data_IF_265716681275
#
_entry.id   IF_265716681275
#
_cell.length_a   1.000
_cell.length_b   1.000
_cell.length_c   1.000
_cell.angle_alpha   90.00
_cell.angle_beta   90.00
_cell.angle_gamma   90.00
#
_symmetry.space_group_name_H-M   'P 1'
#
loop_
_entity.id
_entity.type
_entity.pdbx_description
1 polymer ?
#
# COMPACT_ATOMS: atom_id res chain seq x y z
N UNK A 1 25.48 -6.51 36.87
CA UNK A 1 26.44 -7.70 37.05
C UNK A 1 26.79 -8.06 35.66
N UNK A 2 28.22 -8.41 36.08
CA UNK A 2 28.67 -8.78 34.64
C UNK A 2 29.00 -8.36 33.19
N UNK A 3 29.84 -7.07 33.44
CA UNK A 3 30.36 -6.83 31.61
C UNK A 3 31.51 -8.04 31.06
N UNK A 4 31.01 -8.70 30.17
CA UNK A 4 31.29 -9.64 29.19
C UNK A 4 31.96 -8.64 28.26
N UNK A 5 33.28 -8.72 27.52
CA UNK A 5 33.90 -7.81 26.39
C UNK A 5 33.63 -7.97 25.31
N UNK A 6 33.40 -6.63 25.12
CA UNK A 6 33.54 -6.15 23.67
C UNK A 6 34.50 -6.49 22.53
N UNK A 7 34.35 -7.51 22.61
CA UNK A 7 35.56 -8.03 22.11
C UNK A 7 35.26 -8.66 20.31
N UNK A 8 35.06 -7.73 19.54
CA UNK A 8 35.59 -7.48 18.19
C UNK A 8 35.75 -8.13 17.15
N UNK A 9 34.38 -9.13 17.48
CA UNK A 9 34.13 -9.85 16.64
C UNK A 9 33.75 -9.14 14.99
N UNK A 10 34.46 -8.61 14.41
CA UNK A 10 34.56 -7.83 13.10
C UNK A 10 34.84 -8.97 12.54
N UNK A 11 33.70 -9.53 11.74
CA UNK A 11 33.61 -10.82 10.93
C UNK A 11 34.64 -10.83 9.80
N UNK A 12 35.57 -10.64 9.82
CA UNK A 12 36.53 -10.74 8.69
C UNK A 12 35.96 -11.55 7.25
N UNK A 13 35.67 -11.14 6.26
CA UNK A 13 36.11 -11.98 4.95
C UNK A 13 35.95 -13.19 4.69
N UNK A 14 34.82 -13.66 5.74
CA UNK A 14 34.70 -15.17 4.49
C UNK A 14 33.60 -14.33 3.70
N UNK A 15 34.30 -14.70 2.31
CA UNK A 15 33.51 -14.53 1.21
C UNK A 15 31.98 -14.80 1.32
N UNK A 16 31.12 -14.30 1.26
CA UNK A 16 29.74 -14.61 0.68
C UNK A 16 29.46 -14.77 -0.22
N UNK A 17 29.79 -15.45 -1.27
CA UNK A 17 29.35 -15.44 -2.62
C UNK A 17 27.58 -15.83 -2.79
N UNK A 18 27.04 -16.06 -1.64
CA UNK A 18 25.38 -16.39 -2.04
C UNK A 18 24.95 -14.71 -1.50
N UNK A 19 25.42 -14.11 -0.76
CA UNK A 19 24.86 -12.76 -0.64
C UNK A 19 25.52 -11.38 -1.57
N UNK A 20 26.73 -12.00 -2.37
CA UNK A 20 27.17 -11.43 -3.20
C UNK A 20 26.15 -11.68 -4.71
N UNK A 21 25.97 -12.82 -5.04
CA UNK A 21 24.67 -13.49 -5.77
C UNK A 21 23.35 -12.91 -5.70
N UNK A 22 22.89 -13.19 -4.62
CA UNK A 22 21.53 -12.31 -4.27
C UNK A 22 21.53 -10.52 -4.75
N UNK A 23 22.54 -9.91 -4.28
CA UNK A 23 22.24 -8.57 -4.50
C UNK A 23 22.42 -8.34 -6.25
N UNK A 24 23.63 -9.00 -6.93
CA UNK A 24 23.42 -9.37 -8.49
C UNK A 24 21.79 -9.86 -8.63
N UNK A 25 21.01 -10.80 -8.19
CA UNK A 25 19.93 -11.30 -8.90
C UNK A 25 18.94 -10.04 -8.86
N UNK A 26 19.20 -9.04 -7.12
CA UNK A 26 18.29 -8.06 -7.03
C UNK A 26 18.41 -7.07 -8.23
N UNK A 27 19.64 -6.48 -8.53
CA UNK A 27 19.73 -5.35 -9.65
C UNK A 27 19.30 -5.80 -10.99
N UNK A 28 20.18 -7.16 -11.41
CA UNK A 28 18.97 -7.67 -12.55
C UNK A 28 17.83 -7.63 -12.37
N UNK A 29 17.20 -8.10 -11.32
CA UNK A 29 16.00 -7.66 -11.14
C UNK A 29 15.43 -6.76 -11.48
N UNK A 30 16.12 -5.30 -11.05
CA UNK A 30 15.32 -3.83 -11.46
C UNK A 30 15.80 -3.77 -12.43
N UNK A 31 16.97 -3.92 -13.17
CA UNK A 31 17.42 -3.54 -14.70
C UNK A 31 16.27 -4.43 -15.52
N UNK A 32 15.68 -5.45 -15.23
CA UNK A 32 14.09 -6.35 -15.64
C UNK A 32 12.97 -5.78 -15.55
N UNK A 33 12.76 -5.29 -14.71
CA UNK A 33 12.04 -4.43 -14.32
C UNK A 33 11.64 -3.26 -15.01
N UNK A 34 12.76 -2.14 -14.98
CA UNK A 34 12.95 -0.99 -15.49
C UNK A 34 12.98 -0.98 -17.37
N UNK A 35 13.99 -2.52 -17.62
CA UNK A 35 13.32 -2.24 -19.59
C UNK A 35 11.92 -3.18 -19.35
N UNK A 36 11.35 -3.57 -18.70
CA UNK A 36 9.98 -4.08 -19.46
C UNK A 36 8.72 -2.93 -18.82
N UNK A 37 9.19 -2.22 -18.23
CA UNK A 37 8.15 -1.03 -17.90
C UNK A 37 8.66 0.22 -18.37
N UNK A 38 9.21 0.72 -18.78
CA UNK A 38 9.64 2.36 -19.14
C UNK A 38 8.64 2.36 -20.23
N UNK A 39 8.60 4.06 -20.29
CA UNK A 39 8.70 5.08 -19.36
C UNK A 39 7.28 4.85 -17.87
N UNK A 40 6.73 4.10 -17.71
CA UNK A 40 5.58 3.64 -17.25
C UNK A 40 4.32 3.35 -17.21
N UNK A 41 3.73 2.68 -16.77
CA UNK A 41 1.96 2.10 -17.23
C UNK A 41 1.00 3.04 -16.28
N UNK A 42 0.25 3.51 -17.07
CA UNK A 42 -0.78 4.87 -16.03
C UNK A 42 -2.17 4.84 -16.29
N UNK A 43 -2.64 4.54 -15.36
CA UNK A 43 -4.44 4.50 -15.12
C UNK A 43 -4.71 6.24 -14.80
N UNK A 44 -5.92 6.33 -14.56
CA UNK A 44 -6.64 7.83 -14.55
C UNK A 44 -5.66 7.94 -13.09
N UNK A 45 -5.66 7.35 -12.32
CA UNK A 45 -5.17 7.99 -10.84
C UNK A 45 -3.93 8.57 -11.18
N UNK A 46 -2.57 8.31 -11.68
CA UNK A 46 -1.46 8.15 -12.78
C UNK A 46 -1.39 9.43 -13.64
N UNK A 47 -2.75 9.58 -14.37
CA UNK A 47 -2.37 10.67 -15.51
C UNK A 47 -2.88 12.22 -14.57
N UNK A 48 -4.18 11.77 -13.85
CA UNK A 48 -4.19 13.17 -13.07
C UNK A 48 -3.22 13.43 -11.63
N UNK A 49 -2.24 12.45 -11.74
CA UNK A 49 -1.71 13.35 -10.67
C UNK A 49 -0.42 13.71 -11.31
N UNK A 50 -0.46 13.11 -12.65
CA UNK A 50 0.39 14.36 -13.69
C UNK A 50 0.50 15.35 -13.84
N UNK A 51 -0.89 15.79 -14.47
CA UNK A 51 -1.66 16.75 -14.51
C UNK A 51 -1.41 18.06 -13.55
N UNK A 52 -2.15 17.47 -12.23
CA UNK A 52 -1.33 18.07 -10.82
C UNK A 52 -0.28 18.98 -10.64
N UNK A 53 0.86 17.77 -11.09
CA UNK A 53 2.00 17.95 -10.81
C UNK A 53 2.66 19.17 -11.84
N UNK A 54 1.88 18.91 -13.22
CA UNK A 54 2.37 20.16 -14.00
C UNK A 54 1.36 21.50 -14.00
N UNK A 55 0.47 21.69 -13.42
CA UNK A 55 -0.25 22.29 -13.64
C UNK A 55 -0.54 22.92 -12.04
N UNK A 56 0.05 22.42 -11.06
CA UNK A 56 -0.01 23.10 -9.67
C UNK A 56 -1.43 23.60 -9.14
N UNK A 57 -2.55 22.60 -10.21
CA UNK A 57 -4.12 22.88 -9.58
C UNK A 57 -4.25 20.90 -9.26
N UNK A 58 -5.16 20.81 -8.12
CA UNK A 58 -5.27 20.14 -7.77
C UNK A 58 -6.82 19.73 -7.93
N UNK A 59 -6.68 18.32 -8.73
CA UNK A 59 -8.07 17.91 -9.35
C UNK A 59 -8.85 17.34 -8.73
N UNK A 60 -8.35 16.29 -8.00
CA UNK A 60 -9.18 14.98 -7.25
C UNK A 60 -8.92 15.53 -5.97
N UNK A 61 -9.61 14.47 -5.08
CA UNK A 61 -9.76 14.77 -3.34
C UNK A 61 -8.75 13.78 -3.14
N UNK A 62 -7.26 13.07 -3.79
CA UNK A 62 -6.54 12.28 -3.59
C UNK A 62 -5.57 13.10 -3.07
N UNK A 63 -4.64 12.20 -1.96
CA UNK A 63 -3.10 12.96 -1.46
C UNK A 63 -2.65 13.60 -2.35
N UNK A 64 -1.77 14.75 -2.15
CA UNK A 64 -1.32 15.59 -3.18
C UNK A 64 0.01 15.32 -2.85
N UNK A 65 0.64 14.07 -2.41
CA UNK A 65 1.75 14.02 -2.07
C UNK A 65 2.26 13.56 -3.42
N UNK A 66 1.73 12.47 -3.94
CA UNK A 66 2.25 11.81 -5.49
C UNK A 66 2.33 12.63 -6.14
N UNK A 67 1.55 13.74 -6.52
CA UNK A 67 1.82 14.37 -7.77
C UNK A 67 2.77 15.70 -7.00
N UNK A 68 2.91 15.93 -6.10
CA UNK A 68 4.51 16.46 -5.63
C UNK A 68 6.12 15.50 -6.27
N UNK A 69 5.63 14.89 -5.27
CA UNK A 69 6.83 13.61 -5.66
C UNK A 69 7.24 13.24 -6.96
N UNK A 70 6.23 13.06 -8.01
CA UNK A 70 6.10 13.29 -8.99
C UNK A 70 6.66 14.31 -9.90
N UNK A 71 6.41 15.60 -9.75
CA UNK A 71 6.94 16.75 -9.92
C UNK A 71 8.29 17.06 -10.26
N UNK A 72 9.29 16.97 -9.16
CA UNK A 72 10.82 16.78 -9.93
C UNK A 72 11.11 15.64 -10.28
N UNK A 73 10.59 14.76 -10.51
CA UNK A 73 11.01 14.02 -11.67
C UNK A 73 10.54 14.09 -13.28
N UNK A 74 9.40 14.79 -13.45
CA UNK A 74 8.85 15.09 -14.41
C UNK A 74 9.41 16.51 -14.94
N UNK A 75 10.25 17.38 -13.99
CA UNK A 75 10.94 18.64 -14.65
C UNK A 75 12.53 18.14 -14.78
N UNK A 76 12.99 17.10 -14.83
CA UNK A 76 14.40 16.84 -14.94
C UNK A 76 14.10 16.14 -16.17
N UNK A 77 12.93 14.95 -16.66
CA UNK A 77 12.91 14.38 -17.71
C UNK A 77 11.39 13.94 -17.82
N UNK A 78 10.92 14.31 -18.82
CA UNK A 78 9.54 14.71 -18.87
C UNK A 78 8.45 13.30 -19.07
N UNK A 79 7.43 13.38 -18.51
CA UNK A 79 7.04 11.83 -17.90
C UNK A 79 7.13 10.99 -17.01
N UNK A 80 7.05 9.93 -16.46
CA UNK A 80 7.16 9.16 -15.59
C UNK A 80 8.09 8.27 -15.52
N UNK A 81 8.68 8.16 -16.52
CA UNK A 81 10.58 6.91 -16.45
C UNK A 81 11.60 7.37 -15.53
N UNK A 82 11.22 8.37 -15.00
CA UNK A 82 12.49 8.62 -14.14
C UNK A 82 12.15 8.66 -12.42
N UNK A 83 10.78 8.75 -12.62
CA UNK A 83 9.79 8.13 -11.03
C UNK A 83 9.97 7.00 -10.41
N UNK A 84 9.30 6.34 -12.11
CA UNK A 84 9.31 4.89 -12.00
C UNK A 84 11.00 4.12 -11.62
N UNK A 85 11.50 4.67 -12.53
CA UNK A 85 12.95 4.53 -11.58
C UNK A 85 13.68 4.72 -10.31
N UNK A 86 13.23 5.76 -9.68
CA UNK A 86 13.61 6.25 -8.39
C UNK A 86 12.69 5.11 -7.62
N UNK A 87 11.68 4.68 -7.97
CA UNK A 87 10.46 4.26 -7.02
C UNK A 87 10.64 2.81 -6.65
N UNK A 88 11.16 1.90 -8.00
CA UNK A 88 11.71 0.58 -8.18
C UNK A 88 13.27 0.45 -7.53
N UNK A 89 13.81 1.67 -7.74
CA UNK A 89 15.33 1.72 -6.83
C UNK A 89 15.59 1.58 -5.82
N UNK A 90 14.10 2.26 -4.83
CA UNK A 90 14.01 1.81 -3.55
C UNK A 90 13.52 0.53 -2.83
N UNK A 91 12.57 0.11 -3.61
CA UNK A 91 12.48 -1.45 -3.39
C UNK A 91 13.75 -1.96 -3.36
N UNK A 92 14.33 -2.19 -4.90
CA UNK A 92 15.29 -3.11 -5.08
C UNK A 92 16.59 -2.92 -4.23
N UNK A 93 16.93 -1.50 -3.72
CA UNK A 93 18.03 -1.66 -3.07
C UNK A 93 17.71 -1.88 -0.93
N UNK A 94 16.33 -1.75 -1.18
CA UNK A 94 15.84 -2.32 0.48
C UNK A 94 16.29 -3.86 0.28
N UNK A 95 15.76 -4.75 -0.59
CA UNK A 95 15.97 -6.10 -1.01
C UNK A 95 17.13 -6.32 -0.56
N UNK A 96 17.89 -5.96 -1.29
CA UNK A 96 19.31 -6.05 -1.56
C UNK A 96 19.94 -5.77 0.00
N UNK A 97 19.59 -4.52 0.78
CA UNK A 97 20.12 -4.20 2.17
C UNK A 97 19.91 -5.71 3.01
N UNK A 98 18.65 -6.17 2.70
CA UNK A 98 18.42 -7.24 3.83
C UNK A 98 19.70 -8.53 3.43
N UNK A 99 20.66 -8.46 3.05
CA UNK A 99 21.70 -9.37 3.21
C UNK A 99 22.45 -8.82 4.30
N UNK A 100 22.93 -7.34 4.67
CA UNK A 100 23.89 -6.99 5.83
C UNK A 100 22.83 -7.30 7.28
N UNK A 101 21.81 -7.57 6.93
CA UNK A 101 20.74 -7.53 8.12
C UNK A 101 21.07 -9.45 8.77
N UNK A 102 22.16 -10.12 7.91
CA UNK A 102 22.44 -11.54 8.33
C UNK A 102 23.59 -11.67 8.35
N UNK A 103 24.29 -12.68 9.22
CA UNK A 103 25.68 -12.97 9.41
C UNK A 103 26.15 -13.79 8.05
N UNK A 104 25.52 -14.50 7.23
CA UNK A 104 25.58 -14.97 5.97
C UNK A 104 24.29 -15.39 4.76
N UNK A 105 24.20 -15.12 3.97
CA UNK A 105 23.24 -15.90 2.81
C UNK A 105 23.19 -17.17 2.45
N UNK A 106 22.17 -17.69 1.75
CA UNK A 106 21.52 -19.09 1.52
C UNK A 106 21.68 -18.62 0.20
N UNK A 107 22.48 -19.88 -0.98
CA UNK A 107 21.59 -20.28 -2.08
C UNK A 107 20.18 -19.82 -2.36
N UNK A 108 19.39 -21.01 -1.66
CA UNK A 108 18.25 -20.57 -1.24
C UNK A 108 17.48 -19.60 -1.32
N UNK A 109 18.14 -18.91 -0.65
CA UNK A 109 17.65 -17.03 -0.72
C UNK A 109 17.89 -16.34 -1.83
N UNK A 110 18.93 -17.18 -3.17
CA UNK A 110 19.43 -16.44 -4.27
C UNK A 110 18.31 -17.23 -5.43
N UNK A 111 17.86 -18.73 -5.29
CA UNK A 111 17.00 -18.99 -5.87
C UNK A 111 15.42 -18.21 -5.55
N UNK A 112 15.31 -18.43 -4.29
CA UNK A 112 13.54 -17.57 -4.17
C UNK A 112 13.83 -16.36 -4.45
N UNK A 113 14.84 -15.29 -4.47
CA UNK A 113 14.86 -13.89 -4.80
C UNK A 113 14.47 -14.05 -6.35
N UNK A 114 15.46 -15.04 -7.20
CA UNK A 114 14.75 -15.06 -8.98
C UNK A 114 13.90 -15.54 -8.90
N UNK A 115 13.23 -16.29 -8.31
CA UNK A 115 11.49 -16.51 -8.13
C UNK A 115 10.74 -15.49 -8.05
N UNK A 116 10.63 -14.91 -7.03
CA UNK A 116 9.86 -13.58 -6.51
C UNK A 116 10.58 -12.53 -7.82
N UNK A 117 11.29 -12.27 -8.61
CA UNK A 117 11.64 -11.56 -9.75
C UNK A 117 10.76 -11.74 -10.81
N UNK A 118 10.36 -12.97 -11.09
CA UNK A 118 9.33 -13.49 -11.93
C UNK A 118 8.21 -13.69 -11.46
N UNK A 119 7.87 -13.01 -10.30
CA UNK A 119 6.29 -12.33 -9.98
C UNK A 119 5.95 -11.23 -10.91
N UNK A 120 4.63 -11.21 -10.85
CA UNK A 120 3.57 -9.82 -11.06
C UNK A 120 4.43 -8.61 -10.10
N UNK A 121 4.40 -9.14 -8.99
CA UNK A 121 4.12 -8.02 -7.93
C UNK A 121 5.51 -7.66 -7.64
N UNK A 122 6.86 -7.86 -8.78
CA UNK A 122 8.12 -7.15 -8.50
C UNK A 122 8.40 -6.83 -10.07
N UNK A 123 7.97 -7.62 -11.12
CA UNK A 123 7.94 -7.26 -12.32
C UNK A 123 7.25 -6.49 -13.32
N UNK A 124 6.07 -5.88 -12.68
CA UNK A 124 5.04 -5.55 -13.20
C UNK A 124 4.41 -4.06 -12.16
N UNK A 125 4.24 -4.71 -11.36
CA UNK A 125 3.91 -3.35 -10.15
C UNK A 125 4.81 -2.03 -10.03
N UNK A 126 6.26 -2.38 -10.06
CA UNK A 126 7.19 -1.41 -9.92
C UNK A 126 7.12 -0.50 -11.00
N UNK A 127 6.46 -0.72 -12.10
CA UNK A 127 6.51 -0.22 -13.60
C UNK A 127 5.07 0.54 -13.61
N UNK A 128 4.22 0.63 -12.69
CA UNK A 128 2.89 0.72 -12.86
C UNK A 128 2.94 2.35 -11.65
N UNK A 129 2.47 3.46 -12.45
CA UNK A 129 3.04 4.74 -11.55
C UNK A 129 1.56 4.93 -10.94
N UNK A 130 1.59 4.16 -9.36
CA UNK A 130 0.24 4.03 -8.64
C UNK A 130 1.11 4.41 -7.21
N UNK A 131 0.41 5.37 -6.68
CA UNK A 131 0.21 5.56 -5.12
C UNK A 131 0.26 4.58 -4.25
N UNK A 132 0.06 3.15 -4.53
CA UNK A 132 -0.06 2.19 -3.76
C UNK A 132 1.26 1.63 -3.90
N UNK A 133 1.97 1.69 -4.80
CA UNK A 133 3.35 1.24 -5.36
C UNK A 133 4.41 1.79 -4.33
N UNK A 134 4.00 3.22 -4.62
CA UNK A 134 5.23 3.72 -3.55
C UNK A 134 5.37 3.83 -2.27
N UNK A 135 3.79 4.06 -1.97
CA UNK A 135 3.32 3.62 -0.18
C UNK A 135 4.03 2.09 -0.04
N UNK A 136 4.07 1.12 -0.42
CA UNK A 136 4.46 0.15 -0.66
C UNK A 136 5.93 -0.30 -0.27
N UNK A 137 6.67 0.64 -1.69
CA UNK A 137 8.27 0.59 -1.31
C UNK A 137 8.51 1.59 -0.22
N UNK A 138 7.97 2.11 0.05
CA UNK A 138 8.60 3.48 1.19
C UNK A 138 7.93 2.59 2.94
N UNK A 139 7.12 2.12 2.51
CA UNK A 139 6.79 1.41 4.24
C UNK A 139 7.62 0.40 4.07
N UNK A 140 8.40 -0.81 3.16
CA UNK A 140 9.32 -1.29 3.30
C UNK A 140 10.73 -1.35 3.42
N UNK A 141 10.95 0.04 2.81
CA UNK A 141 12.13 1.20 3.17
C UNK A 141 12.61 1.05 4.69
N UNK A 142 11.32 2.01 4.91
CA UNK A 142 10.99 2.44 6.13
C UNK A 142 11.85 1.53 7.24
N UNK A 143 10.89 0.13 7.42
CA UNK A 143 11.05 -0.85 8.00
C UNK A 143 12.38 -1.43 7.99
N UNK A 144 12.65 -1.73 6.83
CA UNK A 144 14.76 -2.20 6.36
C UNK A 144 14.94 -1.32 6.80
N UNK A 145 15.03 0.06 6.66
CA UNK A 145 16.04 1.07 7.32
C UNK A 145 15.78 1.02 9.20
N UNK A 146 14.96 0.92 9.51
CA UNK A 146 14.57 0.60 11.00
C UNK A 146 15.54 -0.53 11.49
N UNK A 147 15.02 -1.67 10.91
CA UNK A 147 15.94 -2.93 10.99
C UNK A 147 17.43 -3.10 11.26
N UNK A 148 17.79 -2.09 10.23
CA UNK A 148 19.02 -1.81 10.36
C UNK A 148 19.48 -0.73 11.76
N UNK A 149 18.78 0.27 11.95
CA UNK A 149 18.77 1.22 12.98
C UNK A 149 18.85 0.27 14.40
N UNK A 150 17.55 -0.97 14.12
CA UNK A 150 17.55 -1.81 15.83
C UNK A 150 18.70 -2.48 15.94
N UNK A 151 19.69 -3.48 14.49
CA UNK A 151 20.63 -3.83 14.37
C UNK A 151 22.06 -3.20 15.16
N UNK A 152 21.73 -1.84 14.75
CA UNK A 152 22.55 -0.68 15.11
C UNK A 152 22.26 0.03 16.64
N UNK A 153 21.98 -0.36 17.33
CA UNK A 153 21.03 0.68 18.74
C UNK A 153 21.85 1.35 19.78
N UNK A 154 23.57 0.13 19.90
CA UNK A 154 23.75 0.77 20.60
C UNK A 154 25.09 1.81 20.07
N UNK A 155 25.36 1.79 18.66
CA UNK A 155 26.49 2.72 18.07
C UNK A 155 25.86 3.57 17.14
N UNK A 156 24.74 4.26 17.80
CA UNK A 156 23.76 5.25 17.26
C UNK A 156 23.20 5.68 16.18
N UNK A 157 22.06 4.81 16.04
CA UNK A 157 21.30 4.33 14.96
C UNK A 157 20.94 5.68 13.76
N UNK A 158 21.09 6.95 13.96
CA UNK A 158 20.39 8.16 13.82
C UNK A 158 20.70 8.17 12.40
N UNK A 159 20.93 7.97 11.57
CA UNK A 159 20.82 8.10 10.13
C UNK A 159 20.17 7.42 9.62
N UNK A 160 19.86 6.23 9.95
CA UNK A 160 19.11 4.64 8.90
C UNK A 160 17.88 4.99 10.05
N UNK A 161 17.76 5.79 11.26
CA UNK A 161 16.57 6.13 11.58
C UNK A 161 15.95 7.14 11.08
N UNK A 162 16.80 8.13 11.19
CA UNK A 162 16.01 9.39 10.23
C UNK A 162 15.73 8.96 9.08
N UNK A 163 16.51 8.64 8.09
CA UNK A 163 15.63 7.84 6.91
C UNK A 163 14.55 6.72 6.82
N UNK A 164 14.05 6.01 7.89
CA UNK A 164 12.60 5.31 8.35
C UNK A 164 12.07 6.09 8.37
N UNK A 165 11.99 7.53 9.57
CA UNK A 165 10.93 8.18 9.81
C UNK A 165 10.31 9.29 8.06
N UNK A 166 11.57 9.35 7.30
CA UNK A 166 11.07 9.78 6.01
C UNK A 166 9.79 9.26 5.35
N UNK A 167 10.78 8.60 4.85
CA UNK A 167 9.94 7.09 4.40
C UNK A 167 8.50 6.99 5.25
N UNK A 168 8.27 6.77 6.52
CA UNK A 168 6.73 5.95 6.94
C UNK A 168 6.16 7.98 6.76
N UNK A 169 6.60 8.98 7.08
CA UNK A 169 6.02 10.19 6.83
C UNK A 169 5.59 10.39 5.38
N UNK A 170 6.54 10.04 4.57
CA UNK A 170 5.95 9.65 2.77
C UNK A 170 4.39 8.96 2.86
N UNK A 171 5.02 7.72 3.16
CA UNK A 171 4.00 6.55 3.14
C UNK A 171 2.84 6.74 3.55
N UNK A 172 2.72 7.58 4.86
CA UNK A 172 1.30 8.00 5.68
C UNK A 172 0.72 9.44 4.87
N UNK A 173 1.35 9.99 4.01
CA UNK A 173 0.59 10.59 3.01
C UNK A 173 0.01 10.47 1.81
N UNK A 174 0.64 9.02 1.30
CA UNK A 174 0.67 8.29 0.12
C UNK A 174 -1.26 7.56 0.50
N UNK A 175 -1.22 7.19 1.77
CA UNK A 175 -2.43 6.78 1.76
C UNK A 175 -2.60 6.70 3.81
N UNK A 176 -3.68 7.49 4.03
CA UNK A 176 -4.32 7.95 5.53
C UNK A 176 -4.26 6.70 5.98
N UNK A 177 -4.68 5.77 5.70
CA UNK A 177 -4.71 4.18 6.45
C UNK A 177 -3.74 3.53 6.76
N UNK A 178 -2.67 4.10 5.79
CA UNK A 178 -1.06 3.84 6.27
C UNK A 178 -0.55 4.26 7.63
N UNK A 179 -1.70 5.42 8.45
CA UNK A 179 -1.05 5.57 9.79
C UNK A 179 -1.01 4.51 10.85
N UNK A 180 -1.47 3.09 10.00
CA UNK A 180 -1.01 1.53 10.80
C UNK A 180 0.20 0.75 11.10
N UNK A 181 0.99 1.38 9.93
CA UNK A 181 2.35 1.37 9.70
C UNK A 181 3.15 1.60 10.67
N UNK A 182 2.51 3.03 10.54
CA UNK A 182 3.42 4.06 11.96
C UNK A 182 3.41 3.47 13.26
N UNK A 183 1.92 3.17 13.51
CA UNK A 183 2.39 2.65 14.88
C UNK A 183 2.58 1.62 15.00
N UNK A 184 2.50 0.53 14.16
CA UNK A 184 3.28 -0.39 14.30
C UNK A 184 4.82 -0.57 14.20
N UNK A 185 5.84 0.60 13.52
CA UNK A 185 6.59 1.41 13.40
C UNK A 185 6.89 1.49 15.13
N UNK A 186 6.23 2.53 15.53
CA UNK A 186 6.50 3.02 16.62
C UNK A 186 6.52 1.80 17.81
N UNK A 187 5.64 1.26 17.96
CA UNK A 187 5.61 -0.26 19.03
C UNK A 187 7.08 -0.72 18.90
N UNK A 188 7.43 -0.70 17.53
CA UNK A 188 8.69 -1.59 17.68
C UNK A 188 10.49 -1.17 17.91
N UNK A 189 10.46 0.49 17.42
CA UNK A 189 10.73 1.13 18.57
C UNK A 189 11.02 1.32 19.27
N UNK A 190 9.74 1.70 20.16
CA UNK A 190 9.55 1.21 21.87
C UNK A 190 10.39 0.11 22.30
N UNK A 191 10.33 -1.33 21.53
CA UNK A 191 10.07 -2.31 21.98
C UNK A 191 11.79 -2.61 21.25
N UNK A 192 12.26 -1.90 20.87
CA UNK A 192 13.99 -2.14 20.37
C UNK A 192 14.35 -1.09 21.67
N UNK A 193 13.98 0.03 21.90
CA UNK A 193 14.46 0.58 23.32
C UNK A 193 14.18 0.05 24.50
N UNK A 194 13.27 -1.18 24.48
CA UNK A 194 13.08 -1.72 26.03
C UNK A 194 14.35 -2.06 27.44
N UNK A 195 15.28 -2.56 26.71
CA UNK A 195 16.70 -2.65 27.32
C UNK A 195 17.59 -1.57 28.17
N UNK A 196 16.80 0.20 27.81
CA UNK A 196 17.07 0.98 28.50
C UNK A 196 16.16 1.41 29.16
N UNK A 197 14.96 0.75 29.80
CA UNK A 197 14.27 1.05 30.77
C UNK A 197 12.83 1.41 30.08
N UNK A 198 11.44 1.41 30.84
CA UNK A 198 10.35 1.61 30.05
C UNK A 198 10.26 3.03 29.73
N UNK A 199 10.33 3.78 30.70
CA UNK A 199 10.32 5.17 30.09
C UNK A 199 10.43 6.01 29.34
N UNK A 200 12.01 5.22 28.40
CA UNK A 200 13.08 5.20 27.44
C UNK A 200 12.33 4.58 26.75
N UNK A 201 11.76 3.49 26.74
CA UNK A 201 11.20 2.71 25.76
C UNK A 201 10.27 3.17 24.99
N UNK A 202 8.92 3.74 25.98
CA UNK A 202 7.76 4.57 25.76
C UNK A 202 8.04 6.18 24.99
N UNK A 203 8.82 6.53 25.58
CA UNK A 203 9.48 7.70 25.04
C UNK A 203 9.85 7.46 23.92
N UNK A 204 10.90 6.69 22.77
CA UNK A 204 11.58 6.74 21.57
C UNK A 204 10.00 6.23 20.88
N UNK A 205 9.30 5.22 21.58
CA UNK A 205 7.61 4.99 20.51
C UNK A 205 6.81 6.00 20.29
N UNK A 206 6.53 6.91 21.25
CA UNK A 206 5.72 7.88 21.25
C UNK A 206 6.50 8.99 20.68
N UNK A 207 7.83 9.46 21.31
CA UNK A 207 8.66 10.11 19.80
C UNK A 207 8.98 10.14 18.41
N UNK A 208 8.68 8.69 18.15
CA UNK A 208 9.16 7.95 16.83
C UNK A 208 7.63 8.49 16.07
N UNK A 209 6.77 8.21 16.60
CA UNK A 209 5.01 8.58 16.11
C UNK A 209 4.99 10.13 16.16
N UNK A 210 5.24 10.37 16.95
CA UNK A 210 4.95 12.39 16.74
C UNK A 210 6.20 12.55 15.91
N UNK A 211 7.15 12.57 15.82
CA UNK A 211 8.34 12.94 14.87
C UNK A 211 7.74 12.43 13.60
N UNK A 212 7.29 11.37 13.05
CA UNK A 212 6.45 11.04 11.64
C UNK A 212 5.13 11.60 11.46
N UNK A 213 4.66 12.09 12.62
CA UNK A 213 2.99 13.04 12.45
C UNK A 213 3.61 14.44 12.15
N UNK A 214 4.76 15.43 13.02
CA UNK A 214 5.22 16.42 12.38
C UNK A 214 5.80 16.17 11.41
N UNK A 215 6.60 15.31 10.46
CA UNK A 215 6.92 15.03 9.22
C UNK A 215 6.13 15.45 8.50
N UNK A 216 5.19 14.40 8.61
CA UNK A 216 4.17 14.00 7.70
C UNK A 216 3.24 15.52 7.63
N UNK A 217 2.68 16.09 8.94
CA UNK A 217 2.11 17.56 8.78
C UNK A 217 2.61 18.57 7.70
N UNK A 218 4.13 18.64 7.84
CA UNK A 218 5.15 19.69 7.49
C UNK A 218 5.38 19.59 5.78
N UNK A 219 5.61 18.48 5.41
CA UNK A 219 5.66 17.74 4.21
C UNK A 219 4.13 17.60 3.37
N UNK A 220 3.19 17.36 3.96
CA UNK A 220 1.41 17.77 3.74
C UNK A 220 1.38 18.75 3.79
N UNK A 221 1.77 19.82 4.12
CA UNK A 221 2.12 21.35 4.35
C UNK A 221 2.66 21.76 2.61
N UNK A 222 3.71 21.47 2.81
CA UNK A 222 4.77 21.61 1.44
C UNK A 222 4.51 21.54 0.14
N UNK A 223 3.74 19.81 0.41
CA UNK A 223 2.94 19.30 -0.70
C UNK A 223 1.43 19.68 -1.49
N UNK A 224 1.11 20.81 -0.60
CA UNK A 224 -0.14 21.38 -1.07
C UNK A 224 -0.49 21.91 -2.57
N UNK A 225 -1.18 21.90 -3.67
CA UNK A 225 -0.74 22.43 -4.99
C UNK A 225 -1.31 23.96 -4.04
N UNK A 226 -1.01 24.98 -5.56
CA UNK A 226 -1.10 26.55 -4.67
C UNK A 226 -2.61 26.66 -5.54
N UNK A 227 -3.16 26.05 -6.59
CA UNK A 227 -4.02 25.62 -6.79
C UNK A 227 -5.54 24.99 -6.71
N UNK A 228 -6.94 24.62 -6.47
CA UNK A 228 -7.59 23.56 -6.17
C UNK A 228 -8.90 23.67 -7.48
N UNK A 229 -9.02 22.76 -8.21
CA UNK A 229 -10.44 22.96 -8.72
C UNK A 229 -11.62 23.08 -7.56
N UNK A 230 -12.16 24.47 -8.28
CA UNK A 230 -13.36 24.85 -7.20
C UNK A 230 -14.95 23.91 -7.11
N UNK A 231 -15.04 23.12 -7.66
CA UNK A 231 -15.81 21.86 -7.71
C UNK A 231 -15.46 20.71 -6.54
N UNK A 232 -14.07 20.74 -6.44
CA UNK A 232 -13.36 19.60 -5.36
C UNK A 232 -14.96 19.71 -3.94
N UNK A 233 -15.34 18.79 -3.54
CA UNK A 233 -16.14 18.58 -2.30
C UNK A 233 -15.14 17.96 -1.38
N UNK A 234 -15.41 19.03 -0.27
CA UNK A 234 -14.24 18.18 1.00
C UNK A 234 -15.05 17.28 1.56
N UNK A 235 -14.27 16.11 2.08
CA UNK A 235 -14.65 14.85 2.73
C UNK A 235 -15.39 14.01 1.78
N UNK A 236 -15.44 13.90 0.61
CA UNK A 236 -15.84 13.83 -0.80
C UNK A 236 -15.85 11.80 -0.69
N UNK A 237 -14.37 11.46 0.52
CA UNK A 237 -13.69 10.03 0.21
C UNK A 237 -14.74 9.42 1.69
N UNK A 238 -15.25 9.75 2.82
CA UNK A 238 -16.05 9.53 3.61
C UNK A 238 -18.06 9.17 2.84
N UNK A 239 -18.00 10.28 1.96
CA UNK A 239 -19.36 10.39 1.64
C UNK A 239 -19.53 9.20 0.66
N UNK A 240 -18.57 9.20 -0.11
CA UNK A 240 -18.64 7.76 -0.95
C UNK A 240 -18.56 6.47 -0.06
N UNK A 241 -18.07 6.40 0.70
CA UNK A 241 -17.78 5.26 1.41
C UNK A 241 -19.46 5.03 1.95
N UNK A 242 -20.17 6.26 2.78
CA UNK A 242 -21.63 6.51 3.31
C UNK A 242 -22.33 5.69 2.11
N UNK A 243 -22.43 6.50 1.04
CA UNK A 243 -23.06 6.35 -0.18
C UNK A 243 -23.02 4.53 -0.73
N UNK A 244 -21.92 3.83 -0.67
CA UNK A 244 -21.85 2.63 -0.75
C UNK A 244 -22.23 1.80 0.10
N UNK A 245 -22.17 1.82 1.31
CA UNK A 245 -22.55 1.43 2.64
C UNK A 245 -23.91 1.48 2.59
N UNK A 246 -25.03 2.63 2.49
CA UNK A 246 -26.23 2.32 2.08
C UNK A 246 -26.92 1.57 1.15
N UNK A 247 -25.89 2.07 -0.10
CA UNK A 247 -26.74 1.09 -1.05
C UNK A 247 -26.61 -0.26 -0.89
N UNK A 248 -25.29 -0.88 -0.60
CA UNK A 248 -25.18 -2.12 -0.64
C UNK A 248 -25.99 -2.92 0.96
N UNK A 249 -26.33 -2.32 1.95
CA UNK A 249 -27.18 -2.44 2.91
C UNK A 249 -28.31 -2.76 2.44
N UNK A 250 -28.87 -1.64 1.97
CA UNK A 250 -30.27 -2.19 1.37
C UNK A 250 -30.19 -2.97 0.05
N UNK A 251 -29.61 -3.46 -0.67
CA UNK A 251 -29.06 -4.55 -1.47
C UNK A 251 -28.96 -5.89 -0.27
N UNK A 252 -28.48 -5.78 0.30
CA UNK A 252 -28.64 -7.21 1.19
C UNK A 252 -29.86 -7.55 2.36
N UNK A 253 -30.35 -6.20 2.81
CA UNK A 253 -31.46 -6.04 3.39
C UNK A 253 -32.59 -5.18 2.87
N UNK A 254 -33.43 -5.82 1.65
CA UNK A 254 -34.34 -5.38 1.05
C UNK A 254 -35.50 -4.69 1.69
N UNK A 255 -35.69 -5.06 2.89
CA UNK A 255 -36.94 -4.52 3.92
C UNK A 255 -36.69 -3.13 4.74
N UNK A 256 -35.34 -2.49 4.64
CA UNK A 256 -34.86 -1.47 5.01
C UNK A 256 -35.30 -0.38 4.43
N UNK A 257 -35.51 0.85 5.22
CA UNK A 257 -35.70 1.96 4.89
C UNK A 257 -35.17 3.29 5.03
N UNK A 258 -35.25 3.90 3.85
CA UNK A 258 -34.01 4.91 3.79
C UNK A 258 -34.69 6.48 4.40
N UNK A 259 -35.23 6.13 5.37
CA UNK A 259 -36.05 7.12 6.40
C UNK A 259 -35.34 8.65 6.45
N UNK A 260 -33.92 8.60 6.93
CA UNK A 260 -33.34 10.38 6.79
C UNK A 260 -33.23 10.99 5.49
N UNK A 261 -33.08 10.06 4.04
CA UNK A 261 -33.13 10.61 2.73
C UNK A 261 -34.54 10.98 2.67
N UNK A 262 -35.60 10.16 3.04
CA UNK A 262 -37.01 10.48 3.03
C UNK A 262 -37.75 12.02 3.16
N UNK A 263 -36.98 12.00 4.72
CA UNK A 263 -36.94 13.01 5.10
C UNK A 263 -36.62 14.77 4.06
N UNK A 264 -35.77 14.51 3.47
CA UNK A 264 -34.86 15.63 2.90
C UNK A 264 -35.70 15.39 1.28
N UNK A 265 -36.05 13.97 1.04
CA UNK A 265 -36.30 14.01 -0.75
C UNK A 265 -36.92 12.60 -0.41
N UNK A 266 -38.06 12.42 -0.92
CA UNK A 266 -39.27 11.09 -0.93
C UNK A 266 -38.84 10.47 -1.77
N UNK A 267 -38.67 11.40 -3.09
CA UNK A 267 -38.39 11.10 -4.80
C UNK A 267 -37.10 10.68 -4.37
N UNK A 268 -35.69 10.79 -4.11
CA UNK A 268 -34.58 10.24 -3.92
C UNK A 268 -35.10 8.55 -2.94
N UNK A 269 -35.69 8.98 -2.26
CA UNK A 269 -35.79 8.03 -1.03
C UNK A 269 -36.03 6.53 -2.15
N UNK A 270 -37.55 6.94 -2.94
CA UNK A 270 -38.32 6.04 -3.52
C UNK A 270 -37.04 5.38 -4.70
N UNK A 271 -36.98 6.14 -4.93
CA UNK A 271 -35.78 5.40 -6.68
C UNK A 271 -34.67 4.72 -5.90
N UNK A 272 -33.97 5.31 -4.42
CA UNK A 272 -32.81 4.37 -3.81
C UNK A 272 -33.48 3.37 -3.60
N UNK A 273 -34.45 3.03 -3.16
CA UNK A 273 -34.80 1.81 -2.43
C UNK A 273 -35.14 1.11 -3.55
N UNK A 274 -36.02 1.57 -4.70
CA UNK A 274 -36.43 0.51 -6.01
C UNK A 274 -34.79 -0.18 -6.69
N UNK A 275 -33.79 0.90 -6.92
CA UNK A 275 -32.69 0.27 -7.27
C UNK A 275 -31.30 0.15 -6.76
N UNK A 276 -31.45 0.07 -5.76
CA UNK A 276 -30.22 -0.24 -5.29
C UNK A 276 -29.69 -1.39 -5.21
N UNK A 277 -30.39 -2.56 -5.14
CA UNK A 277 -30.25 -3.84 -5.25
C UNK A 277 -29.57 -4.35 -7.03
N UNK A 278 -29.84 -3.37 -7.73
CA UNK A 278 -29.53 -3.66 -9.29
C UNK A 278 -28.21 -2.71 -9.44
N UNK A 279 -27.81 -1.74 -8.64
CA UNK A 279 -26.62 -1.04 -8.87
C UNK A 279 -25.77 -1.39 -7.90
N UNK A 280 -25.83 -2.39 -6.87
CA UNK A 280 -24.51 -2.79 -5.90
C UNK A 280 -24.19 -3.69 -6.71
N UNK A 281 -22.89 -3.39 -6.55
CA UNK A 281 -21.58 -4.56 -6.80
C UNK A 281 -20.62 -4.71 -5.43
N UNK A 282 -20.24 -5.68 -4.47
CA UNK A 282 -19.54 -5.91 -3.88
C UNK A 282 -17.88 -5.41 -4.53
N UNK A 283 -17.83 -6.09 -5.74
CA UNK A 283 -16.78 -5.69 -6.14
C UNK A 283 -16.31 -4.66 -6.48
N UNK A 284 -17.22 -3.22 -7.23
CA UNK A 284 -16.67 -1.85 -7.09
C UNK A 284 -17.80 -0.57 -7.11
N UNK A 285 -17.73 0.12 -6.15
CA UNK A 285 -18.20 1.27 -5.80
C UNK A 285 -18.57 2.12 -7.34
N UNK A 286 -17.68 1.71 -8.61
CA UNK A 286 -18.37 2.39 -9.91
C UNK A 286 -19.52 2.10 -10.42
N UNK A 287 -19.94 0.84 -10.00
CA UNK A 287 -21.15 0.54 -10.58
C UNK A 287 -22.76 1.45 -10.08
N UNK A 288 -22.75 2.17 -8.77
CA UNK A 288 -23.78 2.96 -8.02
C UNK A 288 -23.55 4.54 -9.44
N UNK A 289 -22.35 4.50 -10.45
CA UNK A 289 -22.36 5.60 -11.38
C UNK A 289 -22.78 5.20 -12.59
N UNK A 290 -23.00 3.66 -13.13
CA UNK A 290 -23.72 3.09 -14.62
C UNK A 290 -25.20 3.34 -14.83
N UNK A 291 -25.83 4.03 -13.49
CA UNK A 291 -27.17 4.34 -14.22
C UNK A 291 -27.37 6.07 -13.96
N UNK A 292 -27.11 7.06 -15.08
CA UNK A 292 -27.51 8.57 -14.94
C UNK A 292 -28.57 8.94 -14.13
N UNK A 293 -29.39 8.67 -13.53
CA UNK A 293 -30.47 9.41 -13.03
C UNK A 293 -30.36 8.61 -11.62
N UNK A 294 -29.93 7.65 -10.88
CA UNK A 294 -29.36 7.10 -10.26
C UNK A 294 -28.30 7.72 -9.34
N UNK A 295 -27.58 7.31 -10.27
CA UNK A 295 -25.92 8.64 -9.79
C UNK A 295 -26.59 10.53 -9.40
N UNK A 296 -27.12 10.67 -10.32
CA UNK A 296 -27.52 12.42 -10.11
C UNK A 296 -27.98 12.01 -8.52
N UNK A 297 -28.90 11.01 -8.84
CA UNK A 297 -30.08 11.41 -7.55
C UNK A 297 -29.31 10.86 -6.53
N UNK A 298 -28.83 10.26 -5.96
CA UNK A 298 -28.06 9.61 -5.51
C UNK A 298 -26.95 10.63 -4.42
N UNK A 299 -26.15 11.50 -5.91
CA UNK A 299 -25.30 12.52 -5.05
C UNK A 299 -25.57 14.04 -4.80
N UNK A 300 -26.71 13.83 -5.32
CA UNK A 300 -27.91 15.23 -4.76
C UNK A 300 -28.28 14.80 -3.53
N UNK A 301 -28.32 13.87 -2.93
CA UNK A 301 -28.66 14.13 -1.34
C UNK A 301 -28.34 14.64 -0.32
N UNK A 302 -28.62 15.60 0.52
CA UNK A 302 -28.03 16.52 1.19
C UNK A 302 -26.79 15.70 2.09
N UNK A 303 -25.34 15.83 2.59
CA UNK A 303 -25.18 15.41 3.41
C UNK A 303 -25.17 14.67 4.38
N UNK A 304 -25.86 15.89 5.11
CA UNK A 304 -26.43 15.32 6.58
C UNK A 304 -27.31 14.55 6.80
N UNK A 305 -28.24 14.62 5.73
CA UNK A 305 -28.94 13.26 5.77
C UNK A 305 -28.44 12.09 4.97
N UNK A 306 -27.34 12.14 4.40
CA UNK A 306 -26.39 10.82 4.20
C UNK A 306 -26.00 10.37 5.30
N UNK A 307 -25.04 11.07 6.11
CA UNK A 307 -24.50 11.05 7.27
C UNK A 307 -25.41 10.23 8.07
N UNK A 308 -26.70 11.08 8.77
CA UNK A 308 -27.78 10.31 9.22
C UNK A 308 -28.36 9.10 8.80
N UNK A 309 -28.62 8.79 7.56
CA UNK A 309 -28.69 7.99 7.40
C UNK A 309 -27.45 6.99 7.45
N UNK A 310 -26.60 6.57 7.39
CA UNK A 310 -25.12 5.95 7.45
C UNK A 310 -25.26 5.20 9.15
N UNK A 311 -25.38 6.50 9.71
CA UNK A 311 -25.55 5.94 11.09
C UNK A 311 -26.71 5.84 11.54
N UNK A 312 -27.73 5.41 10.98
CA UNK A 312 -28.86 4.71 10.96
C UNK A 312 -28.93 3.52 11.09
N UNK A 313 -28.28 3.34 9.62
CA UNK A 313 -27.70 1.85 9.26
C UNK A 313 -26.71 1.14 9.94
N UNK A 314 -25.74 1.75 10.57
CA UNK A 314 -25.11 0.95 11.45
C UNK A 314 -25.77 0.47 12.82
N UNK A 315 -26.08 1.91 13.71
CA UNK A 315 -27.26 1.79 14.63
C UNK A 315 -28.24 0.82 14.95
N UNK A 316 -29.26 0.93 13.72
CA UNK A 316 -30.34 0.55 13.46
C UNK A 316 -30.59 -0.82 12.99
N UNK A 317 -29.26 -1.13 11.94
CA UNK A 317 -29.72 -2.27 11.15
C UNK A 317 -27.84 -3.18 10.76
N UNK A 318 -27.19 -3.41 11.96
CA UNK A 318 -25.81 -3.81 12.46
C UNK A 318 -25.77 -4.79 11.68
N UNK A 319 -26.88 -6.00 11.31
CA UNK A 319 -26.45 -7.07 10.55
C UNK A 319 -26.15 -6.76 9.19
N UNK A 320 -27.17 -6.00 8.48
CA UNK A 320 -27.13 -5.64 7.40
C UNK A 320 -25.63 -4.56 6.91
N UNK A 321 -25.48 -3.78 7.96
CA UNK A 321 -23.98 -3.58 7.64
C UNK A 321 -22.92 -4.48 7.63
N UNK A 322 -22.80 -4.85 8.42
CA UNK A 322 -22.07 -6.17 8.57
C UNK A 322 -21.56 -7.01 7.71
N UNK A 323 -23.16 -7.81 7.16
CA UNK A 323 -23.19 -8.37 6.15
C UNK A 323 -22.47 -7.73 4.71
N UNK A 324 -22.71 -6.21 4.49
CA UNK A 324 -22.40 -5.20 3.40
C UNK A 324 -20.83 -5.19 3.39
N UNK A 325 -19.82 -4.96 4.50
CA UNK A 325 -18.70 -4.60 5.02
C UNK A 325 -18.00 -6.06 5.06
N UNK A 326 -18.53 -7.14 5.10
CA UNK A 326 -18.25 -8.75 5.14
C UNK A 326 -17.89 -8.90 3.49
N UNK A 327 -18.92 -8.41 2.80
CA UNK A 327 -19.21 -9.11 1.29
C UNK A 327 -18.03 -8.23 0.37
N UNK A 328 -17.83 -6.97 0.54
CA UNK A 328 -17.12 -6.27 0.15
C UNK A 328 -15.04 -6.34 1.03
N UNK A 329 -15.46 -7.19 1.68
CA UNK A 329 -14.21 -7.52 2.48
C UNK A 329 -13.20 -8.69 1.62
N UNK A 330 -14.59 -9.63 1.83
CA UNK A 330 -14.07 -10.84 0.67
C UNK A 330 -13.69 -10.78 -0.50
N UNK A 331 -14.16 -9.89 -1.13
CA UNK A 331 -14.20 -8.96 -2.12
C UNK A 331 -12.88 -8.70 -2.54
N UNK A 332 -12.60 -7.85 -1.72
CA UNK A 332 -11.24 -7.15 -1.30
C UNK A 332 -10.01 -7.86 -0.96
N UNK A 333 -9.73 -8.80 -0.19
CA UNK A 333 -9.03 -9.74 0.44
C UNK A 333 -9.23 -10.82 -0.19
N UNK A 334 -9.87 -11.90 -0.60
CA UNK A 334 -9.91 -13.26 -1.16
C UNK A 334 -9.82 -13.22 -2.70
N UNK A 335 -10.33 -12.24 -3.34
CA UNK A 335 -10.26 -11.40 -5.05
C UNK A 335 -11.14 -12.38 -5.96
N UNK A 336 -12.28 -13.23 -5.20
CA UNK A 336 -13.16 -14.33 -5.90
C UNK A 336 -13.26 -13.97 -7.67
N UNK A 337 -13.81 -13.21 -7.95
CA UNK A 337 -13.49 -12.88 -9.56
C UNK A 337 -12.46 -12.20 -9.60
N UNK A 338 -10.48 -12.46 -9.87
CA UNK A 338 -10.03 -11.56 -9.54
C UNK A 338 -9.64 -10.19 -10.93
N UNK A 339 -10.28 -10.83 -12.18
CA UNK A 339 -10.63 -10.22 -12.99
C UNK A 339 -11.12 -8.85 -13.12
N UNK A 340 -12.11 -8.75 -12.20
CA UNK A 340 -12.83 -7.51 -12.18
C UNK A 340 -12.26 -7.01 -10.77
N UNK A 341 -10.88 -6.92 -10.20
CA UNK A 341 -10.38 -6.06 -9.52
C UNK A 341 -8.79 -5.60 -9.88
N UNK A 342 -9.10 -5.19 -11.08
CA UNK A 342 -7.88 -4.55 -11.63
C UNK A 342 -6.80 -5.52 -11.14
N UNK A 343 -6.37 -6.47 -11.38
CA UNK A 343 -5.24 -7.40 -11.08
C UNK A 343 -3.70 -6.52 -11.36
N UNK A 344 -3.68 -6.01 -13.25
CA UNK A 344 -2.57 -5.29 -13.21
C UNK A 344 -2.98 -4.46 -14.42
N UNK A 345 -2.41 -2.78 -14.25
CA UNK A 345 -2.50 -1.76 -15.53
C UNK A 345 -1.57 -1.73 -16.58
N UNK A 346 -2.09 -2.01 -17.54
CA UNK A 346 -0.76 -1.85 -18.74
C UNK A 346 -1.25 -0.74 -19.68
N UNK A 347 -0.33 -0.25 -20.86
CA UNK A 347 -0.70 1.03 -21.24
C UNK A 347 -0.87 2.60 -20.55
N UNK A 348 -1.12 2.97 -21.14
CA UNK A 348 -1.72 4.40 -21.01
C UNK A 348 -3.13 5.01 -21.01
N UNK A 349 -3.88 4.79 -19.95
CA UNK A 349 -5.28 5.49 -20.05
C UNK A 349 -5.97 6.00 -18.57
N UNK A 350 -6.54 7.13 -18.89
CA UNK A 350 -7.42 8.52 -18.48
C UNK A 350 -7.61 9.33 -19.76
N UNK A 351 -8.37 10.29 -19.35
CA UNK A 351 -9.34 11.43 -19.68
C UNK A 351 -8.58 11.97 -21.22
N UNK A 352 -9.43 12.12 -22.21
CA UNK A 352 -8.63 12.34 -23.47
C UNK A 352 -7.60 14.11 -23.75
N UNK A 353 -8.41 14.71 -22.93
CA UNK A 353 -7.74 16.16 -22.57
C UNK A 353 -6.93 16.40 -21.88
N UNK A 354 -7.03 15.28 -20.78
CA UNK A 354 -5.78 15.58 -19.54
C UNK A 354 -4.27 14.74 -20.37
N UNK A 355 -4.61 13.83 -21.33
CA UNK A 355 -3.67 12.81 -21.81
C UNK A 355 -2.76 14.08 -22.88
N UNK A 356 -3.96 14.69 -23.62
CA UNK A 356 -3.61 15.63 -24.68
C UNK A 356 -2.91 16.62 -24.10
N UNK A 357 -3.08 17.19 -22.91
CA UNK A 357 -2.16 18.39 -22.52
C UNK A 357 -1.22 17.93 -21.92
N UNK A 358 -0.77 16.61 -21.65
CA UNK A 358 0.63 16.07 -21.10
C UNK A 358 1.55 15.84 -22.05
N UNK A 359 0.85 15.85 -23.23
CA UNK A 359 1.67 15.13 -24.60
C UNK A 359 1.91 14.10 -24.44
N UNK A 360 1.14 13.06 -24.15
CA UNK A 360 1.06 11.65 -23.40
C UNK A 360 0.17 10.75 -24.56
N UNK A 361 0.57 9.46 -25.52
CA UNK A 361 0.29 8.84 -26.03
C UNK A 361 -1.21 8.30 -25.23
N UNK A 362 -2.35 7.95 -25.43
CA UNK A 362 -3.52 6.58 -25.01
C UNK A 362 -2.94 5.70 -25.89
N UNK A 363 -2.97 4.11 -25.33
CA UNK A 363 -3.08 3.10 -25.85
C UNK A 363 -2.16 1.97 -25.08
N UNK A 364 -2.16 0.98 -25.35
CA UNK A 364 -1.66 -0.23 -25.14
C UNK A 364 -0.41 -0.98 -26.17
N UNK A 365 0.81 -0.76 -26.39
CA UNK A 365 1.69 -1.23 -27.16
C UNK A 365 1.85 -2.50 -27.13
N UNK A 366 2.31 -3.12 -28.00
CA UNK A 366 2.67 -4.74 -28.16
C UNK A 366 3.41 -5.22 -26.56
N UNK A 367 4.51 -4.86 -26.39
CA UNK A 367 4.96 -5.21 -25.22
C UNK A 367 4.12 -4.57 -23.93
N UNK A 368 3.33 -3.48 -23.64
CA UNK A 368 2.05 -3.58 -22.45
C UNK A 368 1.57 -4.99 -22.69
N UNK A 369 0.95 -5.40 -23.63
CA UNK A 369 0.34 -6.44 -24.28
C UNK A 369 0.69 -7.56 -23.62
N UNK A 370 2.13 -7.84 -23.78
CA UNK A 370 3.42 -8.89 -23.63
C UNK A 370 2.69 -9.09 -21.74
N UNK A 371 2.90 -8.02 -21.27
CA UNK A 371 3.10 -7.74 -19.84
C UNK A 371 1.59 -8.12 -19.51
N UNK A 372 0.43 -7.60 -19.90
CA UNK A 372 -0.96 -8.11 -20.00
C UNK A 372 -1.17 -9.83 -19.79
N UNK A 373 -0.38 -10.48 -20.93
CA UNK A 373 -0.77 -11.59 -21.00
C UNK A 373 0.40 -12.59 -20.10
N UNK A 374 1.22 -12.03 -19.85
CA UNK A 374 2.43 -12.61 -18.42
C UNK A 374 1.75 -12.60 -17.06
N UNK A 375 1.03 -11.48 -16.65
CA UNK A 375 0.16 -11.52 -15.58
C UNK A 375 -1.22 -12.26 -15.55
N UNK A 376 -1.86 -12.19 -16.96
CA UNK A 376 -2.50 -13.34 -17.10
C UNK A 376 -2.25 -15.06 -16.98
N UNK A 377 -1.00 -15.63 -16.77
CA UNK A 377 -0.43 -17.00 -16.63
C UNK A 377 -0.32 -17.20 -15.35
N UNK A 378 -0.28 -16.04 -14.33
CA UNK A 378 -1.02 -15.94 -13.23
C UNK A 378 -2.20 -16.02 -12.19
N UNK A 379 -3.26 -15.71 -12.92
CA UNK A 379 -4.80 -15.46 -12.83
C UNK A 379 -5.02 -16.64 -11.70
N UNK A 380 -5.66 -16.65 -10.96
CA UNK A 380 -5.98 -18.15 -9.93
C UNK A 380 -5.02 -18.60 -9.51
N UNK A 381 -3.93 -18.24 -9.86
CA UNK A 381 -3.08 -18.95 -8.97
C UNK A 381 -2.43 -18.37 -7.49
N UNK A 382 -1.75 -18.69 -6.93
CA UNK A 382 -1.67 -18.49 -5.37
C UNK A 382 -0.12 -16.96 -5.16
N UNK A 383 -0.09 -16.90 -6.36
CA UNK A 383 0.28 -15.33 -6.80
C UNK A 383 -0.42 -14.17 -6.78
N UNK A 384 -1.03 -14.32 -7.70
CA UNK A 384 -2.41 -13.11 -7.45
C UNK A 384 -3.26 -13.53 -5.86
N UNK A 385 -2.94 -13.68 -4.82
CA UNK A 385 -3.91 -14.07 -3.54
C UNK A 385 -3.48 -13.70 -2.48
N UNK A 386 -3.80 -12.67 -2.29
CA UNK A 386 -3.83 -11.75 -0.83
C UNK A 386 -3.88 -13.00 0.40
N UNK A 387 -4.90 -13.52 0.41
CA UNK A 387 -4.55 -14.92 1.24
C UNK A 387 -3.63 -15.66 1.53
N UNK A 388 -2.98 -16.06 0.23
CA UNK A 388 -1.38 -16.54 0.03
C UNK A 388 -0.51 -15.90 0.58
N UNK A 389 -0.68 -14.96 0.86
CA UNK A 389 0.53 -13.29 1.27
C UNK A 389 0.55 -13.28 2.71
N UNK A 390 -1.19 -13.70 3.15
CA UNK A 390 -1.25 -13.91 4.53
C UNK A 390 -0.91 -14.88 5.28
N UNK A 391 -0.76 -16.26 4.68
CA UNK A 391 -0.69 -17.35 5.30
C UNK A 391 0.92 -17.07 5.03
N UNK A 392 2.11 -16.55 4.23
CA UNK A 392 3.22 -16.80 3.96
C UNK A 392 3.61 -15.79 4.92
N UNK A 393 3.13 -14.55 5.61
CA UNK A 393 3.47 -13.68 6.44
C UNK A 393 2.98 -14.08 7.90
N UNK A 394 2.00 -14.49 8.17
CA UNK A 394 1.78 -15.40 9.94
C UNK A 394 2.96 -16.77 9.52
N UNK A 395 3.21 -17.61 8.65
CA UNK A 395 4.48 -18.44 8.53
C UNK A 395 5.59 -17.78 8.99
N UNK A 396 6.10 -16.80 8.12
CA UNK A 396 7.40 -15.98 8.37
C UNK A 396 7.05 -15.42 10.10
N UNK A 397 6.13 -14.76 10.41
CA UNK A 397 6.19 -13.85 12.03
C UNK A 397 6.46 -15.30 12.58
N UNK A 398 5.82 -16.61 12.72
CA UNK A 398 6.03 -17.67 13.43
C UNK A 398 8.17 -17.99 13.12
N UNK A 399 8.23 -18.12 12.15
CA UNK A 399 9.96 -18.51 12.43
C UNK A 399 10.52 -17.37 12.81
N UNK A 400 10.66 -16.26 12.70
CA UNK A 400 10.86 -15.17 13.47
C UNK A 400 11.27 -15.24 14.98
N UNK A 401 9.47 -15.12 15.38
CA UNK A 401 9.41 -15.32 16.72
C UNK A 401 10.39 -15.91 17.27
N UNK A 402 11.04 -17.50 17.06
CA UNK A 402 11.62 -18.42 17.21
C UNK A 402 13.23 -17.58 17.63
N UNK A 403 13.67 -17.34 16.50
CA UNK A 403 14.85 -16.51 16.94
C UNK A 403 15.78 -15.03 17.18
N UNK A 404 14.08 -14.37 17.86
CA UNK A 404 14.27 -13.18 18.70
C UNK A 404 15.76 -12.31 18.20
N UNK A 405 16.32 -12.41 16.96
CA UNK A 405 17.16 -10.84 17.02
C UNK A 405 16.36 -9.73 16.61
N UNK A 406 17.30 -8.31 17.28
CA UNK A 406 16.61 -7.06 17.09
C UNK A 406 15.92 -7.00 16.07
N UNK A 407 16.79 -7.17 14.89
CA UNK A 407 15.83 -6.55 13.02
C UNK A 407 15.19 -7.82 13.15
N UNK A 408 14.76 -9.25 14.06
CA UNK A 408 13.60 -9.89 13.26
C UNK A 408 12.28 -9.47 13.65
N UNK A 409 12.37 -8.24 15.29
CA UNK A 409 11.05 -7.81 15.68
C UNK A 409 10.78 -7.20 14.56
N UNK A 410 11.16 -6.41 13.69
CA UNK A 410 11.14 -5.06 12.83
C UNK A 410 10.56 -5.53 11.90
N UNK A 411 10.91 -6.66 11.23
CA UNK A 411 10.34 -7.69 10.22
C UNK A 411 9.19 -8.06 10.43
N UNK A 412 8.81 -8.86 11.77
CA UNK A 412 7.33 -8.83 12.36
C UNK A 412 6.52 -7.69 12.20
N UNK A 413 7.39 -6.66 12.92
CA UNK A 413 6.66 -5.88 12.69
C UNK A 413 5.84 -5.02 11.23
N UNK A 414 6.67 -5.13 10.61
CA UNK A 414 6.45 -5.04 9.04
C UNK A 414 5.13 -5.82 8.33
N UNK A 415 5.08 -7.20 8.70
CA UNK A 415 4.28 -7.96 8.65
C UNK A 415 2.91 -8.02 9.05
N UNK A 416 2.91 -7.71 10.24
CA UNK A 416 1.67 -7.42 11.21
C UNK A 416 1.15 -6.27 11.00
N UNK A 417 1.89 -5.24 11.05
CA UNK A 417 1.52 -3.89 10.46
C UNK A 417 0.77 -3.94 9.32
N UNK A 418 1.09 -4.96 8.18
CA UNK A 418 0.66 -4.58 6.76
C UNK A 418 -0.86 -5.93 7.01
N UNK A 419 -1.07 -6.94 7.88
CA UNK A 419 -1.93 -7.32 8.49
C UNK A 419 -2.92 -6.97 8.91
N UNK A 420 -2.91 -5.62 9.58
CA UNK A 420 -3.60 -4.79 10.31
C UNK A 420 -3.92 -3.79 9.30
N UNK A 421 -3.27 -3.34 8.12
CA UNK A 421 -3.74 -2.55 6.95
C UNK A 421 -4.46 -2.95 6.18
N UNK A 422 -4.06 -4.35 6.00
CA UNK A 422 -4.89 -4.96 4.97
C UNK A 422 -6.42 -5.35 5.89
N UNK A 423 -6.56 -5.52 7.13
CA UNK A 423 -7.91 -5.13 8.08
C UNK A 423 -8.54 -4.23 7.89
N UNK A 424 -7.81 -3.52 7.96
CA UNK A 424 -8.57 -2.21 7.77
C UNK A 424 -9.54 -1.69 6.65
N UNK A 425 -9.33 -2.59 5.51
CA UNK A 425 -10.27 -2.25 4.30
C UNK A 425 -11.93 -3.26 4.87
N UNK A 426 -11.87 -4.26 5.33
CA UNK A 426 -13.24 -4.23 6.43
C UNK A 426 -13.61 -2.95 6.62
N UNK A 427 -13.71 -2.29 6.97
CA UNK A 427 -14.28 -0.88 7.07
C UNK A 427 -14.10 0.13 6.02
N UNK A 428 -13.07 0.11 5.65
CA UNK A 428 -13.07 1.80 4.40
C UNK A 428 -13.21 1.16 3.02
N UNK A 429 -13.50 -0.24 2.64
CA UNK A 429 -13.12 -0.89 1.35
C UNK A 429 -14.38 0.08 0.42
N UNK A 430 -14.27 0.22 -0.68
CA UNK A 430 -15.22 0.66 -1.68
C UNK A 430 -14.52 -0.36 -3.34
N UNK A 431 -14.22 -1.19 -3.28
CA UNK A 431 -13.40 -1.62 -4.95
C UNK A 431 -12.81 -2.61 -4.02
N UNK A 432 -12.68 -3.31 -5.14
CA UNK A 432 -12.08 -5.21 -4.95
C UNK A 432 -10.30 -4.92 -5.16
N UNK A 433 -9.88 -3.56 -6.22
CA UNK A 433 -8.89 -3.30 -6.46
C UNK A 433 -7.67 -4.15 -6.01
N UNK A 434 -6.81 -4.96 -6.91
CA UNK A 434 -5.76 -5.95 -6.08
C UNK A 434 -4.68 -5.19 -5.18
N UNK A 435 -4.75 -3.76 -6.33
CA UNK A 435 -3.21 -2.92 -5.68
C UNK A 435 -3.45 -2.34 -4.31
N UNK A 436 -4.68 -2.62 -3.48
CA UNK A 436 -5.19 -1.87 -2.14
C UNK A 436 -4.30 -2.85 -1.14
N UNK A 437 -4.29 -3.54 -1.44
CA UNK A 437 -3.69 -5.20 -0.37
C UNK A 437 -2.05 -5.46 -0.98
N UNK A 438 -1.41 -4.43 -1.85
CA UNK A 438 -0.10 -4.98 -2.66
C UNK A 438 0.96 -4.85 -1.40
N UNK A 439 1.16 -3.92 -0.55
CA UNK A 439 1.70 -3.58 0.51
C UNK A 439 2.08 -5.13 1.50
N UNK A 440 0.84 -5.65 1.63
CA UNK A 440 0.80 -7.44 2.35
C UNK A 440 2.01 -8.09 1.76
N UNK A 441 1.25 -8.30 0.02
CA UNK A 441 2.27 -9.28 -0.45
C UNK A 441 3.67 -9.20 -0.55
N UNK A 442 3.72 -7.51 -0.70
CA UNK A 442 5.32 -7.32 -0.73
C UNK A 442 6.22 -7.28 0.54
N UNK A 443 5.30 -7.21 1.69
CA UNK A 443 5.85 -7.75 3.18
C UNK A 443 6.18 -8.76 2.62
N UNK A 444 5.33 -9.88 2.86
CA UNK A 444 5.22 -11.14 3.03
C UNK A 444 6.68 -11.39 2.37
N UNK A 445 6.67 -11.12 0.67
CA UNK A 445 8.05 -11.96 -0.23
C UNK A 445 9.31 -11.47 0.46
N UNK A 446 9.27 -10.18 1.23
CA UNK A 446 10.33 -9.52 1.93
C UNK A 446 10.66 -10.48 2.95
N UNK A 447 9.76 -10.52 3.77
CA UNK A 447 9.99 -11.47 5.25
C UNK A 447 10.21 -12.91 4.87
N UNK A 448 9.39 -13.63 3.56
CA UNK A 448 10.27 -14.65 3.28
C UNK A 448 11.82 -14.81 2.61
N UNK A 449 12.64 -13.71 2.17
CA UNK A 449 13.31 -13.87 1.35
C UNK A 449 14.62 -13.06 2.69
N UNK A 450 14.08 -12.28 3.56
CA UNK A 450 14.97 -12.18 5.14
C UNK A 450 15.18 -13.27 5.61
N UNK A 451 13.72 -14.05 5.69
CA UNK A 451 14.08 -15.67 6.12
C UNK A 451 14.90 -16.56 5.83
N UNK A 452 14.70 -16.80 4.41
CA UNK A 452 15.62 -17.58 3.36
C UNK A 452 17.23 -16.97 3.30
N UNK A 453 17.55 -15.87 3.54
CA UNK A 453 18.78 -15.48 3.09
C UNK A 453 19.48 -16.07 4.54
N UNK A 454 18.75 -16.12 5.59
CA UNK A 454 19.82 -16.96 6.95
C UNK A 454 18.30 -17.67 7.62
N UNK A 455 18.63 -19.25 6.93
CA UNK A 455 17.18 -19.75 7.36
C UNK A 455 17.07 -20.35 8.71
N UNK A 456 16.35 -20.59 9.59
CA UNK A 456 16.18 -20.95 11.05
C UNK A 456 16.71 -22.03 11.44
N UNK A 457 18.16 -22.21 11.38
CA UNK A 457 19.12 -23.51 11.68
C UNK A 457 18.44 -24.09 12.79
N UNK A 458 17.64 -25.42 13.17
CA UNK A 458 17.34 -26.22 13.92
C UNK A 458 17.92 -26.74 14.38
N UNK A 459 18.40 -25.49 15.43
CA UNK A 459 20.05 -26.22 16.15
C UNK A 459 19.58 -27.13 16.79
N UNK A 460 20.11 -28.30 16.87
CA UNK A 460 20.29 -29.63 17.98
C UNK A 460 21.34 -28.57 18.68
N UNK A 461 19.87 -28.81 20.04
CA UNK A 461 20.77 -28.43 21.51
C UNK A 461 21.56 -29.33 22.06
#
# INVERSE_FOLDING_TARGET
MRGGGLGEAIHTGGDDKAGKAFRIAMFAGLLLTLAANIPGQMSLDSVVALTEARTGVRQTWAPAISSWLLKPFDQLVAGTGLYVTASAAILFLSLMSLTRLRPRATWGAVALGALALLTPQLLIYQGIVWRDVIFANLTLAGFVLLAHAAQRWAARPHLTLAGALVCFALAALERQNGLILVVAAAAVLAWTARAEGWRRSLAWGLGGFAAVAVLAFVVGGIAKPPGANPKLRQGVELLILEHYDIVGAKAHHPKLKLKEIGKADPAAQALLEAQSAKMYSAARVDTLDADDTFRRTLWHVPDAAMHAQWRRVIVHYPAAYVLQRLDVFKWTFLTPKLEQCLPVTVGVTGPDGMLKDLDVQTGVDPQDQGLADYARRFYGTPVFSHLTWAIVALGVIGLLWRRRDPADWVIISLMAGSLAFAASFALISVACDYRYLYLLDLAAMAGALYVALDPPRWRKR
#
